data_IF_972599238254
#
_entry.id   IF_972599238254
#
_cell.length_a   1.000
_cell.length_b   1.000
_cell.length_c   1.000
_cell.angle_alpha   90.00
_cell.angle_beta   90.00
_cell.angle_gamma   90.00
#
_symmetry.space_group_name_H-M   'P 1'
#
loop_
_entity.id
_entity.type
_entity.pdbx_description
1 polymer ?
#
# COMPACT_ATOMS: atom_id res chain seq x y z
N UNK A 1 -80.05 -2.30 42.89
CA UNK A 1 -79.71 -1.10 42.06
C UNK A 1 -78.11 -0.43 42.32
N UNK A 2 -77.50 -0.79 43.47
CA UNK A 2 -76.08 -0.91 43.77
C UNK A 2 -75.07 -1.47 42.85
N UNK A 3 -75.68 -2.85 42.41
CA UNK A 3 -74.35 -3.52 41.55
C UNK A 3 -74.23 -3.04 40.16
N UNK A 4 -74.68 -1.81 39.72
CA UNK A 4 -74.89 -0.85 38.30
C UNK A 4 -73.32 0.61 38.53
N UNK A 5 -73.26 0.67 39.73
CA UNK A 5 -72.46 1.59 40.49
C UNK A 5 -70.82 0.88 39.84
N UNK A 6 -70.49 -0.29 40.44
CA UNK A 6 -69.34 -0.75 40.67
C UNK A 6 -68.52 -0.89 39.21
N UNK A 7 -69.44 -1.46 38.21
CA UNK A 7 -68.86 -1.54 37.04
C UNK A 7 -68.24 -0.41 36.21
N UNK A 8 -69.19 1.17 36.58
CA UNK A 8 -68.48 2.16 35.94
C UNK A 8 -67.00 2.65 36.36
N UNK A 9 -67.17 2.61 38.02
CA UNK A 9 -65.62 2.95 38.27
C UNK A 9 -64.25 1.59 37.67
N UNK A 10 -64.86 0.51 37.81
CA UNK A 10 -63.85 -0.37 36.97
C UNK A 10 -63.21 -0.59 35.81
N UNK A 11 -64.40 0.28 34.50
CA UNK A 11 -64.21 0.61 33.48
C UNK A 11 -63.34 1.92 33.20
N UNK A 12 -63.31 2.53 34.18
CA UNK A 12 -62.67 4.14 34.11
C UNK A 12 -61.22 3.91 34.27
N UNK A 13 -60.46 2.79 34.90
CA UNK A 13 -58.90 2.73 34.93
C UNK A 13 -58.42 2.21 33.42
N UNK A 14 -59.30 1.20 32.61
CA UNK A 14 -58.55 0.88 31.69
C UNK A 14 -58.72 1.94 30.24
N UNK A 15 -58.30 3.49 30.52
CA UNK A 15 -58.21 4.20 29.38
C UNK A 15 -57.06 4.56 29.79
N UNK A 16 -55.75 3.79 29.90
CA UNK A 16 -54.43 4.21 29.44
C UNK A 16 -54.61 4.80 28.11
N UNK A 17 -54.58 6.00 28.27
CA UNK A 17 -54.33 6.59 27.31
C UNK A 17 -52.97 6.47 26.44
N UNK A 18 -52.75 5.62 25.86
CA UNK A 18 -51.16 5.38 25.05
C UNK A 18 -51.06 6.34 24.35
N UNK A 19 -50.16 7.15 24.63
CA UNK A 19 -50.15 9.25 24.40
C UNK A 19 -49.26 8.30 22.62
N UNK A 20 -50.14 8.20 21.48
CA UNK A 20 -49.45 8.22 20.40
C UNK A 20 -47.75 8.64 19.85
N UNK A 21 -47.34 9.81 20.78
CA UNK A 21 -46.84 10.46 20.62
C UNK A 21 -45.49 10.11 21.31
N UNK A 22 -45.70 9.39 22.73
CA UNK A 22 -44.60 9.22 22.93
C UNK A 22 -43.87 7.60 22.42
N UNK A 23 -44.96 6.61 21.95
CA UNK A 23 -44.07 5.96 21.02
C UNK A 23 -43.18 5.76 20.04
N UNK A 24 -43.94 7.46 19.44
CA UNK A 24 -43.12 7.44 18.06
C UNK A 24 -41.37 8.17 18.57
N UNK A 25 -41.32 8.91 19.65
CA UNK A 25 -40.56 9.42 19.55
C UNK A 25 -39.56 8.25 20.45
N UNK A 26 -40.10 7.23 20.82
CA UNK A 26 -39.12 6.40 21.55
C UNK A 26 -38.79 5.33 20.24
N UNK A 27 -39.42 5.24 19.47
CA UNK A 27 -39.14 4.61 18.24
C UNK A 27 -38.20 5.47 17.44
N UNK A 28 -38.25 6.78 16.85
CA UNK A 28 -37.49 7.98 16.55
C UNK A 28 -36.17 7.57 16.99
N UNK A 29 -36.05 7.73 18.04
CA UNK A 29 -34.95 7.21 19.25
C UNK A 29 -33.78 5.83 19.12
N UNK A 30 -34.46 4.92 18.88
CA UNK A 30 -34.03 3.65 18.32
C UNK A 30 -33.60 3.70 17.32
N UNK A 31 -34.41 4.33 15.99
CA UNK A 31 -34.00 4.34 14.97
C UNK A 31 -32.67 5.33 14.07
N UNK A 32 -32.56 6.05 15.13
CA UNK A 32 -31.06 7.17 14.88
C UNK A 32 -29.98 6.36 15.43
N UNK A 33 -30.13 5.66 16.66
CA UNK A 33 -29.11 5.10 17.55
C UNK A 33 -28.73 3.91 16.70
N UNK A 34 -29.31 3.18 16.16
CA UNK A 34 -29.92 2.14 14.64
C UNK A 34 -28.65 2.83 13.58
N UNK A 35 -29.12 4.02 12.99
CA UNK A 35 -28.55 4.53 12.13
C UNK A 35 -27.43 5.53 12.43
N UNK A 36 -26.85 5.72 13.55
CA UNK A 36 -25.69 6.26 13.77
C UNK A 36 -24.48 4.86 14.27
N UNK A 37 -25.19 3.86 14.77
CA UNK A 37 -24.24 2.71 14.83
C UNK A 37 -23.55 2.08 13.29
N UNK A 38 -24.78 1.88 12.45
CA UNK A 38 -24.62 1.60 10.93
C UNK A 38 -23.55 2.38 10.44
N UNK A 39 -23.46 3.74 10.53
CA UNK A 39 -22.72 4.90 10.28
C UNK A 39 -21.04 4.66 10.57
N UNK A 40 -21.13 4.22 11.13
CA UNK A 40 -19.41 4.13 11.92
C UNK A 40 -19.39 2.66 11.76
N UNK A 41 -19.93 1.60 11.78
CA UNK A 41 -19.41 0.63 10.53
C UNK A 41 -18.99 0.66 9.24
N UNK A 42 -19.81 1.39 8.82
CA UNK A 42 -19.68 1.70 7.11
C UNK A 42 -17.89 2.48 7.52
N UNK A 43 -17.30 3.07 7.98
CA UNK A 43 -16.51 4.27 8.53
C UNK A 43 -15.49 3.05 8.72
N UNK A 44 -15.74 2.42 9.75
CA UNK A 44 -14.78 1.31 9.40
C UNK A 44 -14.18 0.46 8.55
N UNK A 45 -15.39 -0.11 7.74
CA UNK A 45 -15.26 -0.97 6.61
C UNK A 45 -14.76 0.01 5.67
N UNK A 46 -14.85 1.42 5.06
CA UNK A 46 -14.22 1.91 4.47
C UNK A 46 -12.77 2.48 5.09
N UNK A 47 -12.97 2.89 6.01
CA UNK A 47 -11.15 2.82 6.67
C UNK A 47 -9.93 1.58 6.81
N UNK A 48 -10.75 0.32 6.23
CA UNK A 48 -10.11 -1.16 6.01
C UNK A 48 -10.23 -1.13 4.83
N UNK A 49 -10.93 -0.80 3.85
CA UNK A 49 -11.16 -0.61 2.04
C UNK A 49 -9.91 0.09 1.52
N UNK A 50 -9.86 1.44 2.15
CA UNK A 50 -8.99 2.42 2.08
C UNK A 50 -7.65 2.02 2.09
N UNK A 51 -7.43 1.42 3.50
CA UNK A 51 -6.42 0.75 4.01
C UNK A 51 -5.19 -0.06 2.51
N UNK A 52 -4.16 0.69 1.74
CA UNK A 52 -3.35 0.08 1.17
C UNK A 52 -2.52 -0.99 1.95
N UNK A 53 -2.02 -1.67 1.17
CA UNK A 53 -1.52 -2.67 2.02
C UNK A 53 -0.53 -2.74 2.94
N UNK A 54 0.31 -1.39 3.29
CA UNK A 54 1.22 -0.54 3.85
C UNK A 54 0.86 0.11 4.95
N UNK A 55 -0.65 -0.01 5.09
CA UNK A 55 -0.53 1.10 6.79
C UNK A 55 -0.41 0.49 7.95
N UNK A 56 0.64 1.30 8.55
CA UNK A 56 1.19 0.76 9.40
C UNK A 56 0.17 0.44 11.02
N UNK A 57 -0.77 1.70 10.88
CA UNK A 57 -1.13 2.41 12.20
C UNK A 57 -2.54 1.01 12.28
N UNK A 58 -2.72 0.84 13.68
CA UNK A 58 -3.97 0.15 13.89
C UNK A 58 -5.30 0.23 13.66
N UNK A 59 -6.39 -0.20 12.89
CA UNK A 59 -7.87 0.10 13.40
C UNK A 59 -8.14 0.81 14.48
N UNK A 60 -8.74 2.04 14.32
CA UNK A 60 -9.39 2.81 15.84
C UNK A 60 -10.32 2.31 16.25
N UNK A 61 -10.19 1.72 17.96
CA UNK A 61 -11.55 1.28 18.33
C UNK A 61 -12.07 1.97 19.31
N UNK A 62 -12.15 3.35 18.59
CA UNK A 62 -13.07 4.44 19.07
C UNK A 62 -14.31 4.70 18.34
N UNK A 63 -15.39 4.39 19.58
CA UNK A 63 -16.90 4.68 18.81
C UNK A 63 -17.03 3.59 18.75
N UNK A 64 -16.55 2.23 18.35
CA UNK A 64 -16.91 1.23 18.05
C UNK A 64 -17.83 -0.16 19.26
N UNK A 65 -18.86 -0.30 19.03
CA UNK A 65 -19.64 -1.06 19.88
C UNK A 65 -19.20 -2.16 20.35
N UNK A 66 -19.48 -2.52 21.43
CA UNK A 66 -18.59 -3.15 22.41
C UNK A 66 -18.52 -4.97 21.67
N UNK A 67 -19.77 -4.95 21.31
CA UNK A 67 -19.87 -6.69 20.54
C UNK A 67 -18.93 -6.87 19.35
N UNK A 68 -18.29 -5.75 18.67
CA UNK A 68 -17.75 -5.72 17.29
C UNK A 68 -16.30 -5.19 17.90
N UNK A 69 -15.92 -4.80 19.36
CA UNK A 69 -14.43 -5.06 19.28
C UNK A 69 -13.70 -6.09 19.39
N UNK A 70 -13.95 -7.37 19.83
CA UNK A 70 -13.25 -8.46 19.52
C UNK A 70 -12.76 -8.66 17.67
N UNK A 71 -13.94 -8.14 17.11
CA UNK A 71 -13.31 -8.61 16.00
C UNK A 71 -12.33 -7.72 15.38
N UNK A 72 -13.01 -6.48 15.45
CA UNK A 72 -11.20 -5.35 15.06
C UNK A 72 -10.15 -5.23 16.22
N UNK A 73 -9.49 -5.95 17.26
CA UNK A 73 -8.85 -6.68 17.89
C UNK A 73 -8.04 -7.89 17.07
N UNK A 74 -8.80 -8.65 16.65
CA UNK A 74 -8.36 -10.01 15.67
C UNK A 74 -8.22 -9.34 14.50
N UNK A 75 -8.70 -8.47 13.45
CA UNK A 75 -8.32 -7.89 12.47
C UNK A 75 -6.83 -7.04 12.89
N UNK A 76 -6.52 -6.56 13.50
CA UNK A 76 -5.16 -5.74 13.90
C UNK A 76 -3.74 -6.82 14.54
N UNK A 77 -4.53 -8.12 15.11
CA UNK A 77 -3.58 -9.14 15.05
C UNK A 77 -3.44 -9.82 14.16
N UNK A 78 -4.37 -9.61 12.98
CA UNK A 78 -3.99 -10.04 11.75
C UNK A 78 -2.88 -9.40 10.59
N UNK A 79 -2.92 -7.83 10.68
CA UNK A 79 -2.80 -6.83 10.16
C UNK A 79 -1.15 -7.09 10.84
N UNK A 80 -0.94 -7.14 11.82
CA UNK A 80 0.12 -7.07 12.42
C UNK A 80 1.19 -8.44 12.30
N UNK A 81 0.64 -9.54 11.96
CA UNK A 81 0.97 -10.65 11.59
C UNK A 81 0.99 -10.35 10.35
N UNK A 82 0.63 -9.71 9.02
CA UNK A 82 0.94 -9.42 7.85
C UNK A 82 2.11 -8.52 7.60
N UNK A 83 1.86 -7.14 8.26
CA UNK A 83 3.25 -6.62 8.04
C UNK A 83 4.72 -7.17 8.78
N UNK A 84 4.58 -7.86 9.67
CA UNK A 84 6.12 -8.72 10.35
C UNK A 84 6.11 -9.66 8.58
N UNK A 85 5.15 -10.31 8.44
CA UNK A 85 5.41 -11.24 7.26
C UNK A 85 6.57 -10.43 6.10
N UNK A 86 5.51 -8.67 5.80
CA UNK A 86 6.20 -8.27 4.28
C UNK A 86 7.32 -7.78 4.89
N UNK A 87 7.81 -7.19 5.81
CA UNK A 87 9.20 -6.93 6.06
C UNK A 87 9.98 -7.98 6.45
N UNK A 88 9.80 -8.93 6.72
CA UNK A 88 10.68 -10.21 6.61
C UNK A 88 11.07 -10.66 5.18
N UNK A 89 9.74 -10.69 3.95
CA UNK A 89 10.27 -10.59 2.89
C UNK A 89 10.97 -9.33 2.14
N UNK A 90 10.89 -8.60 2.54
CA UNK A 90 11.88 -7.58 2.29
C UNK A 90 12.58 -7.61 2.61
N UNK A 91 13.32 -7.75 3.88
CA UNK A 91 14.86 -8.44 4.30
C UNK A 91 15.05 -9.34 3.26
N UNK A 92 14.82 -10.49 3.27
CA UNK A 92 14.91 -11.48 2.52
C UNK A 92 15.30 -11.20 1.09
N UNK A 93 14.56 -10.30 0.50
CA UNK A 93 14.61 -9.98 -1.09
C UNK A 93 15.67 -9.44 -1.09
N UNK A 94 16.27 -8.60 -0.24
CA UNK A 94 17.24 -7.55 -0.10
C UNK A 94 18.76 -8.29 -0.03
N UNK A 95 18.63 -9.05 1.10
CA UNK A 95 19.94 -10.04 1.59
C UNK A 95 20.09 -11.27 0.26
N UNK A 96 18.83 -11.36 -0.03
CA UNK A 96 19.24 -11.87 -1.18
C UNK A 96 19.99 -11.09 -2.54
N UNK A 97 19.50 -10.15 -2.73
CA UNK A 97 20.44 -9.10 -3.61
C UNK A 97 21.64 -9.15 -3.44
N UNK A 98 22.00 -8.72 -2.06
CA UNK A 98 24.01 -8.69 -2.26
C UNK A 98 23.69 -10.12 -1.52
N UNK A 99 23.69 -10.87 -1.49
CA UNK A 99 24.34 -12.39 -1.43
C UNK A 99 24.74 -12.63 -2.91
N UNK A 100 23.87 -12.59 -3.73
CA UNK A 100 24.23 -12.51 -5.64
C UNK A 100 24.88 -11.52 -6.17
N UNK A 101 24.82 -10.26 -5.89
CA UNK A 101 25.96 -9.47 -6.62
C UNK A 101 27.12 -10.54 -6.29
N UNK A 102 27.54 -11.01 -5.12
CA UNK A 102 28.81 -11.07 -4.91
C UNK A 102 29.49 -11.91 -5.60
N UNK A 103 28.94 -13.37 -6.14
CA UNK A 103 29.03 -14.05 -6.90
C UNK A 103 29.48 -14.31 -8.40
N UNK A 104 27.89 -12.79 -8.32
CA UNK A 104 28.25 -12.69 -10.25
C UNK A 104 29.50 -11.55 -10.31
N UNK A 105 29.96 -10.94 -9.43
CA UNK A 105 31.06 -10.14 -9.96
C UNK A 105 32.27 -10.67 -9.63
N UNK A 106 32.53 -12.02 -8.81
CA UNK A 106 33.42 -12.92 -8.68
C UNK A 106 33.46 -13.57 -10.07
N UNK A 107 32.34 -14.22 -10.33
CA UNK A 107 32.65 -14.57 -12.15
C UNK A 107 32.84 -13.85 -12.69
N UNK A 108 32.11 -12.68 -13.02
CA UNK A 108 32.80 -11.55 -14.06
C UNK A 108 34.22 -11.47 -14.35
N UNK A 109 34.99 -11.32 -13.03
CA UNK A 109 36.32 -10.99 -12.84
C UNK A 109 37.12 -12.37 -13.32
N UNK A 110 36.41 -13.28 -13.16
CA UNK A 110 37.14 -14.59 -14.05
C UNK A 110 37.00 -14.86 -15.31
N UNK A 111 35.73 -14.41 -15.85
CA UNK A 111 35.61 -14.02 -17.37
C UNK A 111 36.75 -13.10 -17.76
N UNK A 112 36.62 -12.15 -16.80
CA UNK A 112 37.57 -11.04 -17.58
C UNK A 112 39.19 -11.33 -17.33
N UNK A 113 39.52 -12.31 -17.20
CA UNK A 113 40.64 -12.71 -16.32
C UNK A 113 41.19 -13.47 -17.82
N UNK A 114 40.18 -14.53 -17.68
CA UNK A 114 40.16 -15.81 -18.94
C UNK A 114 40.33 -15.03 -20.43
N UNK A 115 39.89 -13.48 -20.67
CA UNK A 115 39.79 -12.99 -21.78
C UNK A 115 40.91 -11.93 -21.98
N UNK A 116 41.49 -11.51 -21.06
CA UNK A 116 42.98 -11.00 -20.60
C UNK A 116 44.00 -12.32 -21.25
N UNK A 117 43.74 -13.13 -20.51
CA UNK A 117 45.24 -14.28 -20.70
C UNK A 117 44.55 -15.11 -21.92
N UNK A 118 43.85 -15.15 -22.35
CA UNK A 118 43.64 -15.87 -24.31
C UNK A 118 42.70 -15.06 -24.97
N UNK A 119 42.66 -13.64 -25.38
CA UNK A 119 41.76 -12.76 -26.27
C UNK A 119 41.16 -13.50 -27.52
N UNK A 120 42.28 -14.10 -28.20
CA UNK A 120 42.22 -14.71 -29.65
C UNK A 120 42.07 -16.33 -30.04
N UNK A 121 40.98 -16.48 -30.47
CA UNK A 121 40.64 -18.19 -30.91
C UNK A 121 39.49 -18.08 -30.13
N UNK A 122 38.91 -19.24 -29.99
CA UNK A 122 37.78 -20.64 -29.61
C UNK A 122 37.57 -19.86 -27.55
N UNK A 123 38.91 -19.44 -27.26
CA UNK A 123 38.75 -19.38 -25.85
C UNK A 123 38.15 -17.69 -25.75
N UNK A 124 38.94 -17.02 -26.38
CA UNK A 124 37.97 -15.59 -26.17
C UNK A 124 36.76 -15.51 -26.78
N UNK A 125 36.39 -15.92 -27.89
CA UNK A 125 35.09 -15.92 -27.91
C UNK A 125 33.97 -16.59 -27.22
N UNK A 126 34.55 -17.84 -26.33
CA UNK A 126 33.87 -18.20 -25.11
C UNK A 126 33.87 -17.23 -24.08
N UNK A 127 34.68 -16.54 -23.51
CA UNK A 127 34.58 -15.68 -22.44
C UNK A 127 34.19 -14.58 -22.66
N UNK A 128 34.36 -13.68 -24.10
CA UNK A 128 32.74 -12.98 -24.53
C UNK A 128 31.68 -13.07 -24.57
N UNK A 129 31.24 -14.57 -25.28
CA UNK A 129 29.95 -15.02 -25.11
C UNK A 129 29.16 -15.04 -23.36
N UNK A 130 30.11 -15.34 -22.60
CA UNK A 130 29.76 -15.84 -21.00
C UNK A 130 30.04 -14.80 -20.17
N UNK A 131 30.65 -13.48 -20.55
CA UNK A 131 30.83 -12.39 -20.14
C UNK A 131 29.41 -11.48 -20.46
N UNK A 132 28.95 -11.77 -22.01
CA UNK A 132 27.73 -11.05 -22.18
C UNK A 132 26.03 -11.74 -21.47
N UNK A 133 26.88 -12.64 -21.04
CA UNK A 133 25.63 -13.57 -20.37
C UNK A 133 25.53 -13.41 -19.19
N UNK A 134 26.49 -13.56 -18.35
CA UNK A 134 26.54 -12.88 -16.79
C UNK A 134 26.02 -11.36 -16.70
N UNK A 135 26.41 -10.52 -17.49
CA UNK A 135 26.26 -9.06 -17.67
C UNK A 135 24.27 -8.99 -17.39
N UNK A 136 23.90 -9.96 -18.66
CA UNK A 136 22.45 -9.51 -19.35
C UNK A 136 21.78 -10.41 -17.50
N UNK A 137 22.45 -11.24 -17.25
CA UNK A 137 21.67 -12.09 -16.08
C UNK A 137 21.33 -11.09 -14.41
N UNK A 138 22.83 -10.32 -14.52
CA UNK A 138 23.04 -9.26 -13.50
C UNK A 138 21.76 -8.55 -13.53
N UNK A 139 21.77 -7.56 -15.11
CA UNK A 139 20.57 -6.57 -15.27
C UNK A 139 18.99 -7.44 -15.11
N UNK A 140 18.97 -8.37 -15.45
CA UNK A 140 17.61 -9.20 -15.09
C UNK A 140 17.76 -9.46 -13.51
N UNK A 141 18.42 -9.64 -13.01
CA UNK A 141 17.89 -9.79 -11.32
C UNK A 141 18.16 -8.33 -10.81
N UNK A 142 18.85 -7.58 -11.25
CA UNK A 142 18.34 -6.45 -10.67
C UNK A 142 16.97 -5.48 -10.80
N UNK A 143 16.53 -6.16 -11.96
CA UNK A 143 15.51 -5.89 -12.29
C UNK A 143 14.05 -6.38 -11.59
N UNK A 144 14.09 -7.77 -11.44
CA UNK A 144 13.39 -8.79 -10.44
C UNK A 144 13.25 -7.83 -9.31
N UNK A 145 14.70 -7.63 -8.72
CA UNK A 145 14.53 -7.04 -7.08
C UNK A 145 14.25 -5.95 -6.74
N UNK A 146 14.09 -4.90 -8.24
CA UNK A 146 13.63 -3.46 -7.88
C UNK A 146 12.20 -3.89 -8.29
N UNK A 147 11.40 -4.38 -8.84
CA UNK A 147 10.04 -4.91 -8.99
C UNK A 147 9.68 -5.57 -7.49
N UNK A 148 10.35 -6.45 -6.97
CA UNK A 148 10.06 -6.88 -6.09
C UNK A 148 10.52 -5.49 -5.03
N UNK A 149 10.57 -4.75 -4.93
CA UNK A 149 10.81 -3.84 -3.80
C UNK A 149 9.63 -2.62 -4.07
N UNK A 150 9.22 -2.21 -5.13
CA UNK A 150 8.32 -1.39 -5.93
C UNK A 150 6.59 -2.00 -5.76
N UNK A 151 6.71 -3.22 -5.66
CA UNK A 151 5.06 -3.51 -4.85
C UNK A 151 4.56 -3.41 -3.71
N UNK A 152 5.16 -2.11 -2.78
CA UNK A 152 5.03 -1.51 -1.76
C UNK A 152 4.53 -0.15 -2.21
N UNK A 153 3.44 0.20 -1.98
CA UNK A 153 2.79 1.42 -2.40
C UNK A 153 3.96 2.18 -1.57
N UNK A 154 4.85 3.63 -1.60
CA UNK A 154 5.14 4.42 -0.90
C UNK A 154 3.80 4.91 -0.31
N UNK A 155 3.73 5.05 1.30
CA UNK A 155 3.44 5.55 2.03
C UNK A 155 2.56 7.13 1.73
N UNK A 156 1.32 7.42 1.43
CA UNK A 156 1.01 8.44 1.19
C UNK A 156 1.36 9.71 1.75
N UNK A 157 2.00 9.55 3.43
CA UNK A 157 2.94 10.05 3.50
C UNK A 157 3.97 11.07 3.80
N UNK A 158 4.52 10.39 2.45
CA UNK A 158 5.89 11.38 1.79
C UNK A 158 5.71 11.68 0.57
N UNK A 159 4.29 11.85 0.04
CA UNK A 159 4.10 12.57 -1.25
C UNK A 159 4.37 13.90 -1.16
N UNK A 160 5.25 14.56 -2.09
CA UNK A 160 5.34 15.97 -1.99
C UNK A 160 5.08 16.50 -3.38
N UNK A 161 4.61 17.92 -3.72
CA UNK A 161 5.04 18.10 -4.63
C UNK A 161 5.96 18.71 -5.31
N UNK A 162 6.56 17.81 -6.50
CA UNK A 162 7.33 17.78 -7.47
C UNK A 162 7.47 18.09 -8.64
N UNK A 163 8.29 19.04 -8.91
CA UNK A 163 8.14 19.63 -10.03
C UNK A 163 8.68 18.80 -11.14
N UNK A 164 7.62 18.26 -12.11
CA UNK A 164 8.04 17.98 -13.22
C UNK A 164 9.28 18.03 -14.36
N UNK A 165 9.05 19.11 -14.88
CA UNK A 165 9.96 19.80 -15.31
C UNK A 165 11.31 19.70 -14.80
N UNK A 166 11.99 20.24 -13.55
CA UNK A 166 12.54 19.86 -12.64
C UNK A 166 13.39 18.49 -12.66
N UNK A 167 12.62 17.60 -12.72
CA UNK A 167 12.71 15.82 -12.47
C UNK A 167 13.32 15.24 -13.78
N UNK A 168 12.58 16.04 -15.00
CA UNK A 168 12.89 15.29 -16.44
C UNK A 168 13.98 15.88 -16.98
N UNK A 169 14.34 17.07 -16.03
CA UNK A 169 15.85 17.62 -16.65
C UNK A 169 17.03 17.29 -15.86
N UNK A 170 16.77 16.69 -14.86
CA UNK A 170 17.84 15.92 -13.95
C UNK A 170 17.63 14.55 -14.93
N UNK A 171 16.34 14.10 -15.62
CA UNK A 171 16.99 12.67 -16.18
C UNK A 171 17.43 13.38 -17.05
N UNK A 172 17.05 13.50 -17.70
CA UNK A 172 17.95 14.49 -18.94
C UNK A 172 19.27 14.59 -19.55
N UNK A 173 19.72 15.17 -18.20
CA UNK A 173 20.99 15.63 -18.05
C UNK A 173 22.47 14.47 -17.34
N UNK A 174 21.37 13.51 -17.05
CA UNK A 174 21.93 12.14 -16.55
C UNK A 174 22.05 11.22 -17.81
N UNK A 175 21.33 11.20 -18.83
CA UNK A 175 21.79 10.02 -19.79
C UNK A 175 21.69 11.19 -21.10
N UNK A 176 22.53 12.20 -21.09
CA UNK A 176 22.72 13.11 -21.58
C UNK A 176 24.32 11.93 -22.37
N UNK A 177 25.24 11.66 -21.72
CA UNK A 177 26.44 11.32 -21.75
C UNK A 177 26.29 9.37 -22.56
N UNK A 178 25.41 8.90 -22.36
CA UNK A 178 25.04 8.02 -22.86
C UNK A 178 24.71 8.28 -24.39
N UNK A 179 23.59 9.08 -24.87
CA UNK A 179 22.78 9.93 -26.01
C UNK A 179 23.68 9.93 -26.67
N UNK A 180 25.18 11.33 -26.39
CA UNK A 180 26.06 11.64 -26.96
C UNK A 180 26.76 10.59 -27.33
N UNK A 181 27.25 9.60 -26.90
CA UNK A 181 27.73 8.18 -27.27
C UNK A 181 27.37 7.46 -28.16
N UNK A 182 26.01 7.67 -28.55
CA UNK A 182 25.13 6.89 -29.41
C UNK A 182 24.66 8.07 -30.18
N UNK A 183 25.19 9.10 -30.69
CA UNK A 183 24.93 9.95 -31.74
C UNK A 183 23.02 10.49 -31.88
N UNK A 184 22.72 10.17 -30.33
CA UNK A 184 21.21 10.58 -30.44
C UNK A 184 21.13 11.99 -29.96
N UNK A 185 20.33 12.78 -30.60
CA UNK A 185 19.77 13.76 -30.01
C UNK A 185 18.27 13.85 -29.06
N UNK A 186 18.96 14.27 -27.67
CA UNK A 186 18.25 14.40 -26.74
C UNK A 186 18.20 15.38 -26.10
N UNK A 187 16.62 16.10 -25.73
CA UNK A 187 16.11 17.28 -24.89
C UNK A 187 14.84 17.35 -24.57
N UNK A 188 14.80 18.24 -23.93
CA UNK A 188 13.78 18.80 -23.28
C UNK A 188 13.05 20.01 -23.84
N UNK A 189 11.83 19.66 -24.34
CA UNK A 189 11.20 20.83 -24.99
C UNK A 189 9.71 21.16 -23.65
N UNK A 190 9.78 21.76 -22.90
CA UNK A 190 8.80 22.24 -21.84
C UNK A 190 8.19 23.17 -21.96
N UNK A 191 6.89 23.37 -21.97
CA UNK A 191 6.24 24.55 -22.42
C UNK A 191 5.75 25.13 -21.42
N UNK A 192 5.24 24.56 -19.80
CA UNK A 192 4.56 25.45 -18.53
C UNK A 192 5.19 23.69 -17.69
N UNK A 193 5.48 25.04 -16.42
CA UNK A 193 6.03 24.32 -15.53
C UNK A 193 4.54 23.23 -14.84
N UNK A 194 4.73 21.73 -14.51
CA UNK A 194 4.03 20.86 -14.10
C UNK A 194 4.16 20.26 -12.76
N UNK A 195 3.06 20.55 -11.97
CA UNK A 195 3.16 20.12 -10.55
C UNK A 195 2.88 18.91 -10.16
N UNK A 196 3.47 17.61 -9.85
CA UNK A 196 2.44 16.67 -9.63
C UNK A 196 2.65 16.22 -8.18
N UNK A 197 1.92 15.03 -7.68
CA UNK A 197 2.11 14.90 -6.25
C UNK A 197 3.10 13.69 -6.77
N UNK A 198 3.87 13.10 -5.62
CA UNK A 198 4.20 11.99 -6.01
C UNK A 198 5.55 11.55 -4.96
N UNK A 199 5.93 10.36 -4.52
CA UNK A 199 7.09 10.00 -3.96
C UNK A 199 8.45 11.11 -4.28
N UNK A 200 9.07 11.67 -3.18
CA UNK A 200 10.35 12.31 -3.77
C UNK A 200 11.26 10.67 -4.10
N UNK A 201 11.58 10.51 -5.12
CA UNK A 201 12.58 9.33 -5.68
C UNK A 201 13.92 10.03 -5.13
N UNK A 202 14.59 9.56 -4.10
CA UNK A 202 16.28 9.49 -4.18
C UNK A 202 16.51 9.46 -5.74
#
# INVERSE_FOLDING_TARGET
MVVRQELAESAAIARGRADPDRYSVDLARYWLVAWRRNGKLAQLAQAIADRGGDSKEPLSVEGVPREVRPLVDAMNILIGRLQIALDQQRRFVSDAAHELRTPLTALQLQIENLWNDAPVGKTGQAALELGNGIRRASVLLEQLLRMARFEAPVGLEHWARISLSGLITECVADQMAIATGKEIDLGIVARDPVEISGAPSD
#
